data_IF_763898604847
#
_entry.id   IF_763898604847
#
_cell.length_a   1.000
_cell.length_b   1.000
_cell.length_c   1.000
_cell.angle_alpha   90.00
_cell.angle_beta   90.00
_cell.angle_gamma   90.00
#
_symmetry.space_group_name_H-M   'P 1'
#
loop_
_entity.id
_entity.type
_entity.pdbx_description
1 polymer ?
#
# COMPACT_ATOMS: atom_id res chain seq x y z
N UNK A 1 5.64 5.99 15.06
CA UNK A 1 4.43 5.25 15.43
C UNK A 1 4.67 4.07 14.34
N UNK A 2 4.29 2.80 15.18
CA UNK A 2 4.51 1.67 14.82
C UNK A 2 3.32 1.40 13.76
N UNK A 3 3.30 0.14 12.75
CA UNK A 3 2.19 0.10 12.45
C UNK A 3 1.77 -1.46 12.77
N UNK A 4 0.64 -1.17 13.06
CA UNK A 4 0.27 -3.14 13.13
C UNK A 4 -0.06 -3.99 11.75
N UNK A 5 0.70 -5.15 11.75
CA UNK A 5 0.09 -5.97 10.89
C UNK A 5 -0.83 -7.30 11.97
N UNK A 6 -1.63 -7.58 10.53
CA UNK A 6 -2.81 -8.73 11.04
C UNK A 6 -2.94 -9.72 10.19
N UNK A 7 -3.22 -11.22 11.20
CA UNK A 7 -3.73 -12.15 10.61
C UNK A 7 -5.22 -12.26 9.90
N UNK A 8 -5.37 -12.38 8.47
CA UNK A 8 -6.78 -12.12 8.47
C UNK A 8 -7.64 -12.96 9.27
N UNK A 9 -7.36 -14.26 8.93
CA UNK A 9 -7.99 -15.48 9.74
C UNK A 9 -8.39 -15.37 11.46
N UNK A 10 -7.19 -14.47 12.01
CA UNK A 10 -7.43 -14.25 13.29
C UNK A 10 -8.18 -12.51 14.03
N UNK A 11 -8.16 -11.30 12.25
CA UNK A 11 -8.20 -10.31 12.79
C UNK A 11 -9.97 -10.21 13.45
N UNK A 12 -9.76 -9.43 14.26
CA UNK A 12 -11.02 -8.90 15.51
C UNK A 12 -11.68 -7.32 15.27
N UNK A 13 -12.70 -7.30 15.46
CA UNK A 13 -12.85 -5.78 15.05
C UNK A 13 -12.30 -4.66 15.88
N UNK A 14 -12.08 -4.82 17.29
CA UNK A 14 -11.30 -4.28 18.33
C UNK A 14 -9.81 -4.09 17.57
N UNK A 15 -8.84 -5.09 16.90
CA UNK A 15 -7.83 -5.08 16.79
C UNK A 15 -7.59 -4.74 15.04
N UNK A 16 -8.70 -3.94 14.26
CA UNK A 16 -8.60 -3.16 13.57
C UNK A 16 -9.06 -1.88 13.91
N UNK A 17 -9.55 -1.90 14.75
CA UNK A 17 -10.15 -0.72 14.96
C UNK A 17 -8.56 0.29 15.54
N UNK A 18 -8.31 -0.52 16.62
CA UNK A 18 -6.72 0.02 16.97
C UNK A 18 -6.00 0.22 15.72
N UNK A 19 -5.37 -0.78 14.49
CA UNK A 19 -5.03 -0.53 13.41
C UNK A 19 -5.79 0.67 12.61
N UNK A 20 -7.13 1.48 12.88
CA UNK A 20 -7.13 2.25 12.31
C UNK A 20 -6.97 3.07 12.70
N UNK A 21 -7.65 3.74 14.04
CA UNK A 21 -6.99 4.57 14.95
C UNK A 21 -5.79 5.15 15.40
N UNK A 22 -4.40 4.05 15.48
CA UNK A 22 -3.19 4.66 15.16
C UNK A 22 -2.65 4.67 13.69
N UNK A 23 -3.22 4.58 12.72
CA UNK A 23 -3.22 5.46 11.32
C UNK A 23 -2.70 6.96 11.07
N UNK A 24 -1.96 7.13 10.43
CA UNK A 24 -1.76 8.52 10.15
C UNK A 24 -2.99 9.07 9.07
N UNK A 25 -3.43 10.42 9.50
CA UNK A 25 -4.42 10.90 8.66
C UNK A 25 -3.67 11.68 7.37
N UNK A 26 -4.07 11.81 6.24
CA UNK A 26 -3.82 12.44 5.26
C UNK A 26 -4.80 13.41 4.70
N UNK A 27 -4.60 14.94 4.88
CA UNK A 27 -5.22 15.66 4.41
C UNK A 27 -5.29 16.53 3.53
N UNK A 28 -3.89 16.53 2.80
CA UNK A 28 -3.37 16.93 1.76
C UNK A 28 -1.78 16.18 0.61
N UNK A 29 -0.96 16.06 1.19
CA UNK A 29 0.62 15.79 0.78
C UNK A 29 0.18 14.23 0.19
N UNK A 30 -0.20 14.05 -1.14
CA UNK A 30 -0.20 12.42 -2.18
C UNK A 30 1.60 12.22 -1.68
N UNK A 31 2.43 13.13 -1.49
CA UNK A 31 3.93 13.25 -1.67
C UNK A 31 3.94 11.69 0.01
N UNK A 32 3.58 12.36 1.05
CA UNK A 32 3.22 11.40 2.13
C UNK A 32 3.18 10.23 2.14
N UNK A 33 1.79 9.63 1.20
CA UNK A 33 0.70 8.66 1.36
C UNK A 33 1.77 7.64 0.40
N UNK A 34 2.48 8.28 -0.51
CA UNK A 34 3.22 7.52 -1.32
C UNK A 34 4.58 7.08 -0.48
N UNK A 35 5.16 7.81 0.26
CA UNK A 35 6.21 7.32 1.16
C UNK A 35 5.77 6.56 1.98
N UNK A 36 4.74 6.77 2.73
CA UNK A 36 4.24 5.86 3.83
C UNK A 36 3.88 3.94 3.15
N UNK A 37 3.38 4.19 1.83
CA UNK A 37 2.98 3.03 1.27
C UNK A 37 4.60 2.39 0.95
N UNK A 38 5.24 2.64 0.60
CA UNK A 38 6.69 1.98 0.21
C UNK A 38 7.38 1.75 1.58
N UNK A 39 7.14 2.58 2.64
CA UNK A 39 8.07 2.42 3.96
C UNK A 39 7.36 1.11 4.19
N UNK A 40 5.85 1.01 4.42
CA UNK A 40 5.36 0.08 4.92
C UNK A 40 5.96 -1.29 3.87
N UNK A 41 5.80 -0.96 2.91
CA UNK A 41 6.29 -2.36 1.43
C UNK A 41 7.88 -2.71 2.52
N UNK A 42 8.58 -1.92 2.86
CA UNK A 42 9.89 -2.50 3.47
C UNK A 42 9.98 -2.46 4.54
N UNK A 43 9.04 -2.33 5.53
CA UNK A 43 9.20 -2.83 6.64
C UNK A 43 8.48 -4.24 6.38
N UNK A 44 7.77 -4.86 5.71
CA UNK A 44 7.38 -6.83 5.42
C UNK A 44 8.85 -6.97 5.84
N UNK A 45 9.65 -7.23 5.55
CA UNK A 45 10.74 -7.58 5.62
C UNK A 45 10.79 -7.94 7.07
N UNK A 46 10.55 -6.97 8.16
CA UNK A 46 10.49 -7.40 9.83
C UNK A 46 9.71 -7.99 10.25
N UNK A 47 8.65 -8.35 9.57
CA UNK A 47 7.92 -9.31 10.05
C UNK A 47 8.04 -10.78 9.81
N UNK A 48 8.62 -10.98 8.14
CA UNK A 48 9.40 -12.30 7.17
C UNK A 48 10.48 -12.40 7.64
N UNK A 49 10.65 -13.51 8.95
CA UNK A 49 12.56 -14.30 9.17
C UNK A 49 12.62 -14.52 7.96
N UNK A 50 11.75 -15.23 7.16
CA UNK A 50 12.32 -16.37 6.18
C UNK A 50 11.67 -16.01 4.92
N UNK A 51 11.56 -14.88 4.89
CA UNK A 51 11.03 -14.27 3.14
C UNK A 51 11.86 -13.09 3.07
N UNK A 52 12.12 -13.07 1.36
CA UNK A 52 12.76 -11.76 0.81
C UNK A 52 11.18 -11.00 0.88
N UNK A 53 11.26 -9.41 0.44
CA UNK A 53 10.42 -8.54 -0.20
C UNK A 53 10.08 -9.60 -1.56
N UNK A 54 11.04 -9.93 -2.58
CA UNK A 54 10.89 -10.88 -4.21
C UNK A 54 10.01 -12.12 -3.61
N UNK A 55 9.48 -12.10 -1.89
CA UNK A 55 8.60 -13.36 -2.08
C UNK A 55 7.27 -13.16 -1.87
N UNK A 56 7.04 -11.72 -2.30
CA UNK A 56 5.62 -11.21 -1.46
C UNK A 56 4.99 -10.34 -2.46
N UNK A 57 3.56 -11.13 -2.55
CA UNK A 57 2.77 -10.43 -3.10
C UNK A 57 1.78 -9.03 -2.13
N UNK A 58 1.72 -7.60 -2.93
CA UNK A 58 1.01 -7.14 -2.06
C UNK A 58 -0.48 -6.75 -2.97
N UNK A 59 -1.50 -6.06 -2.19
CA UNK A 59 -2.91 -5.57 -3.07
C UNK A 59 -2.58 -4.18 -2.19
N UNK A 60 -3.10 -3.17 -2.72
CA UNK A 60 -3.60 -2.09 -1.91
C UNK A 60 -5.10 -1.75 -2.39
N UNK A 61 -5.59 -1.49 -1.23
CA UNK A 61 -7.36 -1.36 -1.40
C UNK A 61 -7.64 -0.17 -0.41
N UNK A 62 -8.69 0.41 -0.72
CA UNK A 62 -9.30 1.20 -0.01
C UNK A 62 -10.72 0.70 0.82
N UNK A 63 -11.64 1.04 1.91
CA UNK A 63 -12.50 0.76 2.51
C UNK A 63 -12.83 2.16 3.26
N UNK A 64 -14.32 2.04 4.10
CA UNK A 64 -15.08 2.73 5.05
C UNK A 64 -14.19 2.79 6.52
N UNK A 65 -14.08 4.25 6.94
CA UNK A 65 -13.88 4.16 7.85
C UNK A 65 -14.16 3.60 9.33
N UNK A 66 -14.90 2.16 8.74
CA UNK A 66 -15.29 1.35 9.95
C UNK A 66 -14.52 -0.23 10.07
N UNK A 67 -14.21 -1.18 11.15
CA UNK A 67 -13.77 -1.80 11.58
C UNK A 67 -14.55 -2.71 10.54
N UNK A 68 -16.09 -3.17 10.82
CA UNK A 68 -16.83 -3.70 9.84
C UNK A 68 -16.44 -4.09 8.24
N UNK A 69 -16.30 -2.98 7.78
CA UNK A 69 -15.83 -2.68 6.51
C UNK A 69 -14.51 -3.17 5.20
N UNK A 70 -13.77 -2.74 6.77
CA UNK A 70 -12.51 -3.10 6.42
C UNK A 70 -11.90 -4.94 6.67
N UNK A 71 -12.96 -5.21 7.98
CA UNK A 71 -12.56 -6.87 7.84
C UNK A 71 -13.35 -7.35 6.49
N UNK A 72 -14.63 -7.15 6.20
CA UNK A 72 -15.34 -7.58 5.20
C UNK A 72 -14.26 -7.66 3.38
N UNK A 73 -13.42 -6.31 3.47
CA UNK A 73 -12.80 -6.38 2.33
C UNK A 73 -11.53 -7.84 2.67
N UNK A 74 -10.80 -7.50 3.83
CA UNK A 74 -9.75 -8.35 4.06
C UNK A 74 -10.16 -9.98 3.54
N UNK A 75 -11.39 -10.28 4.41
CA UNK A 75 -11.83 -11.51 4.08
C UNK A 75 -12.42 -11.87 2.74
N UNK A 76 -12.64 -10.57 2.07
CA UNK A 76 -12.89 -11.28 0.79
C UNK A 76 -11.60 -11.67 -0.29
N UNK A 77 -10.50 -10.62 0.04
CA UNK A 77 -9.02 -10.64 -0.68
C UNK A 77 -8.08 -12.25 0.28
N UNK A 78 -8.70 -12.68 1.10
CA UNK A 78 -8.16 -13.50 1.66
C UNK A 78 -8.76 -15.12 0.96
N UNK A 79 -10.20 -14.81 0.67
CA UNK A 79 -10.78 -15.60 -0.32
C UNK A 79 -10.72 -15.92 -1.78
N UNK A 80 -10.53 -14.83 -2.82
CA UNK A 80 -10.33 -14.39 -3.34
C UNK A 80 -8.51 -14.52 -4.09
N UNK A 81 -7.87 -13.79 -3.32
CA UNK A 81 -6.60 -13.57 -3.88
C UNK A 81 -5.37 -14.43 -3.22
N UNK A 82 -5.71 -15.32 -2.02
CA UNK A 82 -5.21 -16.22 -0.99
C UNK A 82 -4.37 -15.36 0.12
N UNK A 83 -4.35 -13.89 -0.36
CA UNK A 83 -3.82 -13.15 1.11
C UNK A 83 -4.32 -13.24 2.53
N UNK A 84 -3.52 -13.31 2.89
CA UNK A 84 -3.06 -14.09 4.41
C UNK A 84 -2.93 -12.98 5.49
N UNK A 85 -2.63 -11.70 5.15
CA UNK A 85 -2.33 -10.89 6.02
C UNK A 85 -2.41 -9.46 5.61
N UNK A 86 -2.90 -8.56 6.70
CA UNK A 86 -2.93 -7.02 5.98
C UNK A 86 -2.64 -5.87 7.27
N UNK A 87 -2.78 -4.81 6.57
CA UNK A 87 -2.65 -3.78 7.68
C UNK A 87 -3.10 -2.40 7.63
N UNK A 88 -3.61 -1.52 7.87
CA UNK A 88 -3.73 -0.40 8.02
C UNK A 88 -2.61 0.42 7.73
N UNK A 89 -2.93 1.49 6.04
CA UNK A 89 -1.59 2.45 5.60
C UNK A 89 -1.67 3.86 6.34
N UNK A 90 -2.64 4.35 6.12
CA UNK A 90 -3.42 5.79 6.39
C UNK A 90 -4.64 6.03 6.13
N UNK A 91 -5.36 6.93 6.81
CA UNK A 91 -6.74 7.69 6.86
C UNK A 91 -6.70 8.75 5.50
N UNK A 92 -7.95 8.73 4.83
CA UNK A 92 -8.06 10.23 4.10
C UNK A 92 -9.59 10.70 4.00
N UNK A 93 -9.76 11.55 3.04
CA UNK A 93 -11.08 12.10 3.13
C UNK A 93 -11.35 10.86 1.74
N UNK A 94 -13.08 10.15 1.97
CA UNK A 94 -12.76 9.35 0.60
C UNK A 94 -13.48 9.79 -0.53
N UNK A 95 -13.31 11.12 -1.01
CA UNK A 95 -13.12 11.52 -2.43
C UNK A 95 -11.75 11.63 -2.48
N UNK A 96 -10.83 11.51 -1.70
CA UNK A 96 -9.32 11.61 -2.47
C UNK A 96 -8.55 10.00 -2.43
N UNK A 97 -9.32 9.32 -1.13
CA UNK A 97 -9.40 7.62 -0.99
C UNK A 97 -8.90 7.19 -2.70
N UNK A 98 -9.94 7.15 -3.65
CA UNK A 98 -10.22 6.53 -5.09
C UNK A 98 -9.42 6.99 -5.89
N UNK A 99 -8.69 8.47 -5.99
CA UNK A 99 -7.64 9.11 -6.60
C UNK A 99 -6.68 8.56 -5.83
N UNK A 100 -6.00 8.72 -5.05
CA UNK A 100 -4.87 8.04 -4.13
C UNK A 100 -4.30 6.63 -4.67
N UNK A 101 -5.81 5.98 -4.73
CA UNK A 101 -5.35 4.17 -5.11
C UNK A 101 -5.56 3.65 -6.40
N UNK A 102 -6.07 5.28 -7.43
CA UNK A 102 -5.65 5.15 -8.71
C UNK A 102 -4.30 5.45 -9.05
N UNK A 103 -3.61 6.40 -8.15
CA UNK A 103 -2.24 6.68 -7.98
C UNK A 103 -1.41 5.60 -7.88
N UNK A 104 -1.88 4.74 -6.51
CA UNK A 104 -0.52 3.96 -6.51
C UNK A 104 -0.38 2.61 -7.11
N UNK A 105 -1.82 2.52 -7.63
CA UNK A 105 -2.01 1.14 -8.90
C UNK A 105 -1.02 1.87 -9.54
N UNK A 106 -1.27 2.57 -10.58
CA UNK A 106 -0.24 3.77 -11.54
C UNK A 106 0.83 3.18 -11.47
N UNK A 107 1.26 4.20 -10.14
CA UNK A 107 3.00 4.13 -9.85
C UNK A 107 3.45 2.84 -9.47
N UNK A 108 2.58 1.50 -8.74
CA UNK A 108 3.11 0.19 -8.88
C UNK A 108 3.09 -0.67 -10.14
N UNK A 109 2.16 -0.52 -11.01
CA UNK A 109 2.33 -0.92 -12.19
C UNK A 109 3.55 -0.17 -13.12
N UNK A 110 3.78 1.21 -13.03
CA UNK A 110 4.78 1.16 -13.85
C UNK A 110 6.00 0.80 -13.14
N UNK A 111 6.65 0.83 -11.63
CA UNK A 111 7.48 0.34 -11.27
C UNK A 111 8.36 -0.89 -11.91
N UNK A 112 7.17 -1.99 -11.71
CA UNK A 112 6.88 -3.36 -12.41
C UNK A 112 7.57 -3.56 -13.88
N UNK A 113 6.59 -2.91 -14.59
CA UNK A 113 7.23 -2.36 -15.90
C UNK A 113 8.55 -2.31 -16.35
N UNK A 114 9.10 -1.33 -15.06
CA UNK A 114 10.50 -0.90 -15.22
C UNK A 114 11.26 -1.99 -14.38
N UNK A 115 10.95 -2.75 -13.94
CA UNK A 115 11.84 -4.14 -13.12
C UNK A 115 12.19 -3.37 -11.63
N UNK A 116 11.42 -2.77 -11.57
CA UNK A 116 12.19 -1.97 -9.78
C UNK A 116 11.38 -1.86 -8.95
N UNK A 117 10.37 -2.72 -8.94
CA UNK A 117 8.81 -2.92 -7.99
C UNK A 117 10.11 -3.70 -6.71
N UNK A 118 9.37 -3.22 -5.42
CA UNK A 118 10.38 -3.82 -4.57
C UNK A 118 9.80 -5.10 -3.82
N UNK A 119 8.89 -5.50 -4.54
CA UNK A 119 8.23 -6.79 -4.11
C UNK A 119 7.99 -7.66 -5.32
N UNK A 120 7.80 -9.11 -5.21
CA UNK A 120 7.16 -9.91 -6.52
C UNK A 120 6.29 -9.67 -7.37
N UNK A 121 5.43 -8.58 -6.81
CA UNK A 121 4.43 -8.96 -7.54
C UNK A 121 2.92 -7.12 -6.61
N UNK A 122 3.08 -6.39 -7.25
CA UNK A 122 1.78 -5.35 -6.67
C UNK A 122 0.13 -5.79 -7.54
N UNK A 123 -0.47 -6.65 -7.60
CA UNK A 123 -1.96 -7.52 -7.88
C UNK A 123 -2.26 -5.82 -7.35
N UNK A 124 -2.95 -5.39 -8.61
CA UNK A 124 -3.71 -4.05 -8.87
C UNK A 124 -4.38 -3.98 -9.81
N UNK A 125 -5.97 -3.98 -9.31
CA UNK A 125 -6.66 -4.24 -10.70
C UNK A 125 -6.86 -2.85 -11.38
N UNK A 126 -6.48 -3.01 -12.58
CA UNK A 126 -6.28 -1.91 -13.59
C UNK A 126 -7.67 -1.04 -13.54
N UNK A 127 -7.74 0.09 -13.01
CA UNK A 127 -8.69 0.84 -12.49
C UNK A 127 -9.01 1.57 -11.46
N UNK A 128 -8.58 0.38 -9.86
CA UNK A 128 -9.23 1.19 -8.86
C UNK A 128 -10.66 0.16 -8.74
N UNK A 129 -11.08 -0.67 -8.21
CA UNK A 129 -11.94 -1.85 -8.15
C UNK A 129 -12.79 -1.91 -7.52
N UNK A 130 -14.41 -0.92 -7.16
CA UNK A 130 -14.96 -1.04 -5.83
C UNK A 130 -15.92 0.72 -5.79
N UNK A 131 -16.94 0.11 -5.05
CA UNK A 131 -17.35 0.97 -4.58
C UNK A 131 -16.81 2.20 -3.62
N UNK A 132 -17.24 3.36 -3.66
CA UNK A 132 -16.61 4.40 -3.26
C UNK A 132 -16.66 4.19 -1.42
N UNK A 133 -16.09 4.48 -0.38
CA UNK A 133 -16.51 4.57 0.92
C UNK A 133 -17.92 5.20 1.46
N UNK A 134 -18.73 4.27 2.18
CA UNK A 134 -19.94 4.90 2.33
C UNK A 134 -19.55 6.09 3.33
N UNK A 135 -18.37 6.60 4.15
CA UNK A 135 -18.46 7.60 5.08
C UNK A 135 -17.27 8.76 4.45
N UNK A 136 -17.76 9.90 5.31
CA UNK A 136 -16.73 10.94 4.56
C UNK A 136 -15.08 10.35 5.13
N UNK A 137 -14.82 9.52 5.82
CA UNK A 137 -12.86 9.41 6.39
C UNK A 137 -13.26 7.56 5.26
N UNK A 138 -12.03 7.36 4.79
CA UNK A 138 -11.34 6.44 4.46
C UNK A 138 -10.61 5.83 4.72
N UNK A 139 -10.11 4.41 4.62
CA UNK A 139 -9.21 3.87 5.36
C UNK A 139 -8.23 3.36 4.16
N UNK A 140 -6.96 3.48 3.66
CA UNK A 140 -6.45 2.97 2.65
C UNK A 140 -5.72 1.89 3.65
N UNK A 141 -5.48 0.69 3.28
CA UNK A 141 -5.11 -0.48 3.35
C UNK A 141 -4.23 -1.05 2.92
N UNK A 142 -3.41 -2.22 3.03
CA UNK A 142 -2.48 -3.17 2.21
C UNK A 142 -2.93 -4.84 2.87
N UNK A 143 -2.95 -5.52 2.01
CA UNK A 143 -3.07 -7.04 2.24
C UNK A 143 -1.48 -7.78 1.73
N UNK A 144 -1.49 -9.02 2.02
CA UNK A 144 -0.09 -9.50 1.16
C UNK A 144 -0.40 -11.32 1.75
N UNK A 145 0.22 -11.73 0.41
CA UNK A 145 0.68 -13.33 0.38
C UNK A 145 2.13 -13.53 0.47
N UNK A 146 2.64 -14.21 1.27
CA UNK A 146 3.90 -15.10 0.75
C UNK A 146 3.75 -16.41 0.24
N UNK A 147 5.08 -16.57 -0.38
CA UNK A 147 5.02 -17.20 -1.62
C UNK A 147 4.77 -17.31 -3.18
N UNK A 148 5.33 -16.20 -3.02
CA UNK A 148 5.08 -16.14 -4.36
C UNK A 148 6.37 -16.35 -5.30
N UNK A 149 6.52 -16.56 -7.13
CA UNK A 149 7.86 -17.10 -7.63
C UNK A 149 8.31 -15.76 -7.28
N UNK A 150 10.33 -15.96 -6.53
CA UNK A 150 10.57 -15.13 -6.47
C UNK A 150 11.09 -14.27 -7.92
N UNK A 151 10.82 -12.52 -8.04
CA UNK A 151 11.52 -12.75 -8.97
C UNK A 151 12.37 -11.37 -8.34
N UNK A 152 13.45 -11.03 -9.04
CA UNK A 152 14.84 -11.03 -8.77
C UNK A 152 14.32 -9.03 -9.63
N UNK A 153 14.38 -7.97 -8.14
CA UNK A 153 14.24 -6.29 -9.20
C UNK A 153 15.60 -5.67 -8.53
N UNK A 154 16.04 -4.88 -9.38
CA UNK A 154 16.50 -3.94 -9.61
C UNK A 154 15.95 -2.72 -8.70
N UNK A 155 17.10 -1.95 -7.78
CA UNK A 155 17.16 -0.74 -7.57
C UNK A 155 16.71 -0.05 -7.88
N UNK A 156 15.53 1.15 -8.15
CA UNK A 156 15.27 2.30 -9.28
C UNK A 156 16.58 3.09 -8.97
N UNK A 157 16.94 3.71 -10.23
CA UNK A 157 17.70 4.73 -10.69
C UNK A 157 16.73 6.20 -10.02
N UNK A 158 17.40 7.54 -9.86
CA UNK A 158 17.20 8.82 -9.80
C UNK A 158 15.54 8.92 -11.41
N UNK A 159 16.73 8.17 -12.27
CA UNK A 159 15.80 8.52 -13.59
C UNK A 159 14.78 7.57 -13.95
N UNK A 160 14.73 6.96 -13.62
CA UNK A 160 13.67 5.78 -13.45
C UNK A 160 12.46 6.45 -12.55
N UNK A 161 12.64 6.96 -11.63
CA UNK A 161 11.64 7.59 -10.43
C UNK A 161 11.18 8.51 -11.04
N UNK A 162 12.16 9.67 -11.91
CA UNK A 162 11.55 10.48 -12.43
C UNK A 162 10.49 10.46 -13.84
N UNK A 163 10.69 9.47 -14.10
CA UNK A 163 10.04 8.98 -15.47
C UNK A 163 9.02 8.43 -14.98
N UNK A 164 8.85 7.40 -14.15
CA UNK A 164 7.37 6.90 -13.08
C UNK A 164 6.70 8.39 -12.51
N UNK A 165 7.02 9.47 -11.77
CA UNK A 165 6.33 10.18 -11.57
C UNK A 165 5.77 11.46 -12.59
N UNK A 166 6.28 11.33 -13.71
CA UNK A 166 5.70 12.47 -14.62
C UNK A 166 5.10 11.10 -15.81
N UNK A 167 5.03 10.34 -15.90
CA UNK A 167 3.92 9.10 -16.78
C UNK A 167 3.04 9.02 -16.20
N UNK A 168 3.00 9.08 -14.19
CA UNK A 168 1.92 8.88 -13.57
C UNK A 168 1.38 10.05 -13.32
N UNK A 169 1.88 11.67 -13.30
CA UNK A 169 0.92 13.00 -13.21
C UNK A 169 0.47 13.15 -14.98
N UNK A 170 1.04 12.81 -15.71
CA UNK A 170 0.46 12.59 -16.98
C UNK A 170 -0.54 11.73 -17.25
N UNK A 171 -0.65 10.15 -16.44
CA UNK A 171 -2.03 9.39 -16.47
C UNK A 171 -2.98 9.85 -15.26
N UNK A 172 -2.74 10.67 -14.60
CA UNK A 172 -4.12 11.20 -13.91
C UNK A 172 -4.26 12.87 -13.80
N UNK A 173 -4.07 13.36 -15.32
CA UNK A 173 -4.17 14.42 -16.22
C UNK A 173 -3.48 15.88 -15.43
N UNK A 174 -2.27 15.48 -14.68
CA UNK A 174 -1.61 16.64 -14.33
C UNK A 174 -2.47 17.34 -12.81
N UNK A 175 -2.81 16.25 -12.12
CA UNK A 175 -4.01 17.07 -10.97
C UNK A 175 -2.95 16.80 -10.30
N UNK A 176 -1.75 15.96 -10.35
CA UNK A 176 -0.51 15.75 -9.08
C UNK A 176 0.44 16.27 -9.59
N UNK A 177 0.79 16.87 -9.40
CA UNK A 177 2.51 17.30 -10.02
C UNK A 177 3.92 16.46 -9.95
N UNK A 178 3.67 16.02 -10.94
CA UNK A 178 5.35 15.09 -10.73
C UNK A 178 6.11 15.39 -9.49
N UNK A 179 6.79 16.54 -9.25
CA UNK A 179 7.90 16.60 -7.81
C UNK A 179 7.13 16.03 -7.04
N UNK A 180 5.57 15.87 -6.86
CA UNK A 180 5.30 15.51 -5.31
C UNK A 180 5.55 13.90 -5.55
N UNK A 181 5.40 13.39 -6.56
CA UNK A 181 5.07 11.86 -6.90
C UNK A 181 6.47 11.66 -6.91
N UNK A 182 7.65 11.87 -7.09
CA UNK A 182 8.84 12.18 -7.10
C UNK A 182 9.64 12.09 -5.52
N UNK A 183 9.17 13.19 -4.77
CA UNK A 183 9.29 12.83 -3.43
C UNK A 183 9.07 12.04 -2.49
N UNK A 184 7.62 11.61 -2.85
CA UNK A 184 7.42 10.20 -2.05
C UNK A 184 8.31 9.21 -2.65
N UNK A 185 8.37 9.12 -4.06
CA UNK A 185 9.20 7.89 -4.70
C UNK A 185 10.74 7.78 -4.00
N UNK A 186 11.29 8.54 -3.65
CA UNK A 186 12.44 8.72 -3.15
C UNK A 186 12.63 7.73 -2.40
N UNK A 187 11.54 7.37 -1.16
CA UNK A 187 11.99 6.08 -0.25
C UNK A 187 12.55 5.01 -1.44
N UNK A 188 12.18 4.70 -2.11
CA UNK A 188 12.57 3.78 -2.83
C UNK A 188 13.95 3.33 -2.82
N UNK A 189 15.04 4.70 -2.79
CA UNK A 189 16.30 4.61 -2.71
C UNK A 189 16.83 3.88 -1.23
N UNK A 190 15.87 4.09 -0.38
CA UNK A 190 16.56 4.03 0.63
C UNK A 190 15.67 3.14 1.27
N UNK A 191 16.15 1.59 0.88
CA UNK A 191 15.27 -0.03 1.96
C UNK A 191 15.64 0.47 3.10
N UNK A 192 16.67 1.07 4.11
CA UNK A 192 16.67 1.07 5.59
C UNK A 192 15.37 2.36 5.99
N UNK A 193 14.57 3.10 5.21
CA UNK A 193 13.63 3.79 5.79
C UNK A 193 12.48 2.94 5.13
N UNK A 194 11.98 2.33 5.98
CA UNK A 194 10.83 1.21 6.46
C UNK A 194 10.10 1.42 7.85
N UNK A 195 8.86 1.69 7.66
CA UNK A 195 7.70 1.88 8.91
C UNK A 195 8.24 0.40 9.81
N UNK A 196 8.51 0.71 10.82
CA UNK A 196 8.44 0.27 12.27
C UNK A 196 6.99 -0.64 11.95
N UNK A 197 6.93 -2.14 11.54
CA UNK A 197 5.89 -3.08 11.87
C UNK A 197 5.61 -4.15 12.75
N UNK A 198 4.96 -4.38 13.74
CA UNK A 198 4.60 -5.53 14.39
C UNK A 198 3.44 -6.00 14.04
N UNK A 199 3.32 -7.26 14.31
CA UNK A 199 1.82 -8.02 14.67
C UNK A 199 0.78 -7.46 15.66
N UNK A 200 0.20 -7.18 15.28
CA UNK A 200 -1.10 -7.03 16.65
C UNK A 200 -1.03 -8.07 17.39
N UNK A 201 -0.90 -7.85 18.85
CA UNK A 201 -1.23 -9.24 19.67
C UNK A 201 -2.43 -10.16 19.22
N UNK A 202 -2.17 -11.12 19.19
CA UNK A 202 -3.70 -12.44 19.61
C UNK A 202 -3.79 -12.37 20.77
#
# INVERSE_FOLDING_TARGET
MTNFAFRIDTAEHYAVEQGINGAPHYNIRVANAVRRTIEVIHGLQDLHLRAGLDDIEVYLGRSSHSSDHVLSRWRSHREHRGHKFATVLFTCDAERAERLEGVAVKILKRLKNYGTLCVSNANVMGGGGGGLPATRVAVVYMTWRTGADPTEYQKPGVDVIRHVASEVSAAVQHVIAPRQLETGLMALKRLQIRAPMEWFPD
#
